data_IF_124387818832
#
_entry.id   IF_124387818832
#
_cell.length_a   1.000
_cell.length_b   1.000
_cell.length_c   1.000
_cell.angle_alpha   90.00
_cell.angle_beta   90.00
_cell.angle_gamma   90.00
#
_symmetry.space_group_name_H-M   'P 1'
#
loop_
_entity.id
_entity.type
_entity.pdbx_description
1 polymer ?
#
# COMPACT_ATOMS: atom_id res chain seq x y z
N UNK A 1 41.81 -6.64 20.27
CA UNK A 1 40.63 -6.20 19.25
C UNK A 1 39.42 -6.62 19.63
N UNK A 2 38.25 -5.78 19.69
CA UNK A 2 37.19 -6.51 20.14
C UNK A 2 36.61 -7.93 18.90
N UNK A 3 35.91 -9.00 19.47
CA UNK A 3 35.89 -9.99 18.74
C UNK A 3 34.39 -9.77 17.85
N UNK A 4 33.78 -8.96 17.85
CA UNK A 4 32.25 -8.50 17.42
C UNK A 4 32.41 -6.96 17.39
N UNK A 5 31.48 -6.59 16.59
CA UNK A 5 31.41 -4.92 16.44
C UNK A 5 30.06 -4.86 17.25
N UNK A 6 28.96 -5.20 17.32
CA UNK A 6 27.84 -5.00 18.00
C UNK A 6 27.63 -6.57 18.79
N UNK A 7 27.53 -6.16 20.14
CA UNK A 7 26.62 -6.99 20.93
C UNK A 7 25.09 -6.57 22.01
N UNK A 8 24.33 -7.24 21.61
CA UNK A 8 22.88 -6.89 22.58
C UNK A 8 23.04 -8.22 23.53
N UNK A 9 23.23 -7.58 25.11
CA UNK A 9 23.33 -8.28 26.26
C UNK A 9 21.73 -8.60 26.48
N UNK A 10 21.91 -10.06 27.47
CA UNK A 10 20.80 -10.35 28.42
C UNK A 10 19.42 -9.89 27.99
N UNK A 11 19.15 -9.69 26.90
CA UNK A 11 17.64 -9.41 26.22
C UNK A 11 16.82 -10.56 26.24
N UNK A 12 15.45 -10.68 26.06
CA UNK A 12 14.57 -11.27 25.66
C UNK A 12 14.70 -11.41 23.76
N UNK A 13 15.23 -13.03 23.65
CA UNK A 13 14.93 -12.98 22.18
C UNK A 13 13.54 -13.45 21.67
N UNK A 14 13.34 -12.86 20.51
CA UNK A 14 11.66 -13.63 19.72
C UNK A 14 12.43 -13.49 18.31
N UNK A 15 12.89 -14.71 17.60
CA UNK A 15 13.75 -14.85 16.38
C UNK A 15 12.51 -14.89 15.57
N UNK A 16 11.47 -14.64 15.31
CA UNK A 16 10.69 -14.89 13.89
C UNK A 16 10.08 -15.86 14.15
N UNK A 17 10.61 -17.31 14.48
CA UNK A 17 10.39 -18.73 13.93
C UNK A 17 8.90 -19.14 14.74
N UNK A 18 8.29 -18.25 15.60
CA UNK A 18 7.11 -18.41 16.46
C UNK A 18 7.42 -19.33 17.09
N UNK A 19 8.76 -19.54 17.45
CA UNK A 19 8.88 -20.73 18.81
C UNK A 19 8.96 -19.74 20.32
N UNK A 20 8.83 -20.28 21.58
CA UNK A 20 8.72 -19.10 22.52
C UNK A 20 10.56 -18.34 22.51
N UNK A 21 10.36 -17.36 22.77
CA UNK A 21 11.22 -16.53 23.23
C UNK A 21 12.43 -16.77 24.06
N UNK A 22 13.50 -16.58 24.26
CA UNK A 22 14.49 -16.93 25.33
C UNK A 22 15.56 -16.11 25.90
N UNK A 23 16.27 -15.79 26.66
CA UNK A 23 17.13 -15.02 27.52
C UNK A 23 18.40 -15.29 26.86
N UNK A 24 19.08 -14.61 26.45
CA UNK A 24 20.65 -14.28 25.43
C UNK A 24 21.08 -12.84 24.73
N UNK A 25 21.91 -13.15 24.19
CA UNK A 25 23.07 -12.16 23.21
C UNK A 25 22.73 -12.45 22.18
N UNK A 26 22.84 -10.80 21.12
CA UNK A 26 23.04 -11.40 19.97
C UNK A 26 24.52 -10.35 18.89
N UNK A 27 25.14 -10.86 18.47
CA UNK A 27 26.31 -10.65 18.24
C UNK A 27 26.10 -10.26 16.81
N UNK A 28 26.81 -9.05 16.33
CA UNK A 28 27.09 -8.83 14.83
C UNK A 28 28.53 -8.25 14.61
N UNK A 29 28.55 -9.01 13.21
CA UNK A 29 30.04 -8.97 12.83
C UNK A 29 30.05 -8.88 11.27
N UNK A 30 30.27 -7.00 10.68
CA UNK A 30 30.60 -6.92 9.54
C UNK A 30 29.50 -6.57 8.71
N UNK A 31 27.97 -6.24 9.54
CA UNK A 31 26.75 -6.25 8.85
C UNK A 31 25.69 -7.44 9.39
N UNK A 32 26.29 -8.39 9.93
CA UNK A 32 25.94 -9.60 9.78
C UNK A 32 25.65 -10.04 11.51
N UNK A 33 24.43 -11.02 11.88
CA UNK A 33 24.74 -11.77 12.96
C UNK A 33 25.34 -12.81 12.75
N UNK A 34 26.07 -12.72 13.59
CA UNK A 34 27.38 -13.68 13.69
C UNK A 34 27.29 -14.81 14.95
N UNK A 35 26.95 -14.60 15.88
CA UNK A 35 25.90 -15.56 16.91
C UNK A 35 24.72 -14.94 17.84
N UNK A 36 24.36 -16.02 18.03
CA UNK A 36 23.15 -15.73 19.26
C UNK A 36 23.24 -16.99 20.58
N UNK A 37 22.50 -16.27 21.81
CA UNK A 37 22.85 -17.45 22.36
C UNK A 37 23.51 -16.68 23.34
N UNK A 38 24.40 -17.51 24.46
CA UNK A 38 25.24 -17.09 25.56
C UNK A 38 26.84 -17.20 24.69
N UNK A 39 26.85 -15.73 24.51
CA UNK A 39 28.25 -15.27 23.69
C UNK A 39 29.50 -14.90 24.81
N UNK A 40 30.14 -15.22 24.74
CA UNK A 40 31.66 -15.49 25.57
C UNK A 40 32.73 -13.51 24.22
N UNK A 41 33.18 -13.27 24.90
CA UNK A 41 34.18 -12.00 24.44
C UNK A 41 33.72 -10.49 24.03
N UNK A 42 33.89 -9.67 23.83
CA UNK A 42 33.43 -8.39 23.86
C UNK A 42 33.19 -7.82 22.28
N UNK A 43 32.51 -6.27 21.92
CA UNK A 43 32.67 -6.13 21.02
C UNK A 43 33.05 -4.96 21.21
N UNK A 44 33.09 -3.39 20.15
CA UNK A 44 32.99 -2.33 20.15
C UNK A 44 32.06 -1.67 20.54
N UNK A 45 30.94 -2.14 20.67
CA UNK A 45 29.40 -1.62 21.33
C UNK A 45 29.18 -2.59 21.73
N UNK A 46 28.45 -2.40 23.13
CA UNK A 46 27.98 -3.19 23.64
C UNK A 46 26.65 -2.76 24.40
N UNK A 47 25.18 -3.53 23.77
CA UNK A 47 24.02 -2.43 24.72
C UNK A 47 23.13 -3.91 25.82
N UNK A 48 22.81 -3.05 26.96
CA UNK A 48 22.36 -3.58 27.50
C UNK A 48 20.95 -4.11 27.24
N UNK A 49 20.21 -4.69 27.23
CA UNK A 49 18.33 -5.28 26.70
C UNK A 49 18.38 -5.97 28.00
N UNK A 50 18.48 -5.95 29.09
CA UNK A 50 17.80 -6.67 30.29
C UNK A 50 16.33 -6.12 30.71
N UNK A 51 15.57 -6.87 30.55
CA UNK A 51 13.77 -6.33 30.59
C UNK A 51 13.63 -6.22 28.96
N UNK A 52 14.19 -6.46 28.37
CA UNK A 52 13.63 -5.67 26.62
C UNK A 52 13.46 -7.05 25.79
N UNK A 53 12.69 -6.50 24.76
CA UNK A 53 12.80 -8.07 23.64
C UNK A 53 13.65 -7.21 22.78
N UNK A 54 14.52 -9.05 22.28
CA UNK A 54 15.08 -8.60 20.73
C UNK A 54 14.24 -9.05 20.10
N UNK A 55 14.10 -8.56 19.12
CA UNK A 55 13.48 -9.19 17.63
C UNK A 55 14.25 -9.42 16.05
N UNK A 56 14.05 -9.55 15.27
CA UNK A 56 14.14 -8.99 14.22
C UNK A 56 13.26 -7.71 13.92
N UNK A 57 13.92 -7.22 13.03
CA UNK A 57 13.52 -5.84 12.48
C UNK A 57 12.06 -6.03 11.80
N UNK A 58 11.10 -5.13 12.06
CA UNK A 58 10.20 -5.56 11.23
C UNK A 58 9.72 -5.13 9.73
N UNK A 59 9.38 -6.07 9.06
CA UNK A 59 8.98 -5.71 7.67
C UNK A 59 7.70 -5.26 7.29
N UNK A 60 7.49 -3.57 6.94
CA UNK A 60 6.63 -3.10 6.49
C UNK A 60 6.21 -3.49 5.09
N UNK A 61 4.99 -4.56 5.10
CA UNK A 61 5.28 -5.22 3.63
C UNK A 61 4.28 -3.97 2.88
N UNK A 62 3.49 -3.17 3.55
CA UNK A 62 2.30 -2.51 2.74
C UNK A 62 2.24 -0.85 3.12
N UNK A 63 3.77 0.19 2.35
CA UNK A 63 3.52 1.36 2.19
C UNK A 63 3.29 2.01 1.15
N UNK A 64 2.90 3.80 1.33
CA UNK A 64 3.04 4.61 0.93
C UNK A 64 3.99 5.43 0.48
N UNK A 65 4.84 5.15 0.32
CA UNK A 65 6.41 5.87 0.30
C UNK A 65 7.26 6.41 -0.85
N UNK A 66 6.22 5.91 -1.93
CA UNK A 66 6.83 6.16 -3.43
C UNK A 66 7.50 7.38 -3.61
N UNK A 67 6.61 8.19 -3.40
CA UNK A 67 7.16 10.40 -3.72
C UNK A 67 8.00 9.73 -2.16
N UNK A 68 7.70 9.46 -1.03
CA UNK A 68 9.04 9.68 0.22
C UNK A 68 10.60 9.41 -0.02
N UNK A 69 10.56 7.91 -0.37
CA UNK A 69 11.57 7.67 -1.01
C UNK A 69 12.94 8.28 -2.04
N UNK A 70 12.18 9.42 -2.26
CA UNK A 70 12.56 9.89 -3.65
C UNK A 70 13.88 10.97 -2.72
N UNK A 71 13.26 11.29 -1.48
CA UNK A 71 14.08 12.54 -0.49
C UNK A 71 14.14 12.09 0.94
N UNK A 72 13.29 11.50 0.94
CA UNK A 72 13.87 11.14 2.88
C UNK A 72 14.18 10.09 3.24
N UNK A 73 15.90 10.40 3.89
CA UNK A 73 16.47 8.75 4.17
C UNK A 73 16.18 8.59 5.37
N UNK A 74 15.14 8.47 6.11
CA UNK A 74 15.03 7.96 7.52
C UNK A 74 13.56 7.40 7.15
N UNK A 75 13.02 7.08 6.31
CA UNK A 75 11.85 6.58 6.08
C UNK A 75 10.46 6.92 7.21
N UNK A 76 10.62 7.97 7.43
CA UNK A 76 9.67 8.08 9.15
C UNK A 76 8.41 8.37 8.67
N UNK A 77 7.69 7.55 9.51
CA UNK A 77 7.58 7.27 11.11
C UNK A 77 7.87 5.57 10.99
N UNK A 78 8.09 4.99 10.10
CA UNK A 78 8.03 3.36 9.46
C UNK A 78 9.51 3.57 10.55
N UNK A 79 10.53 3.99 10.43
CA UNK A 79 11.86 3.69 11.03
C UNK A 79 12.04 3.49 12.26
N UNK A 80 11.05 5.34 13.47
CA UNK A 80 10.47 5.34 14.19
C UNK A 80 9.85 3.80 15.16
N UNK A 81 9.39 3.19 14.43
CA UNK A 81 8.23 2.11 15.19
C UNK A 81 8.97 0.67 15.22
N UNK A 82 11.02 0.74 15.11
CA UNK A 82 11.52 -0.51 14.40
C UNK A 82 11.27 -1.01 13.36
N UNK A 83 10.96 -0.47 12.58
CA UNK A 83 10.78 -1.19 10.91
C UNK A 83 12.15 -0.96 10.17
N UNK A 84 12.73 -2.15 9.79
CA UNK A 84 13.78 -1.99 8.97
C UNK A 84 14.05 -1.87 7.83
N UNK A 85 12.79 -2.48 7.36
CA UNK A 85 12.44 -2.53 5.76
C UNK A 85 10.89 -2.31 5.41
N UNK A 86 10.93 -1.68 4.32
CA UNK A 86 9.57 -1.05 3.85
C UNK A 86 9.63 -1.24 2.27
N UNK A 87 8.09 -1.94 2.26
CA UNK A 87 7.92 -2.37 0.72
C UNK A 87 6.50 -1.25 0.35
N UNK A 88 6.98 -0.19 -1.15
CA UNK A 88 6.27 0.01 -1.50
C UNK A 88 5.75 0.17 -3.00
N UNK A 89 4.87 0.71 -3.56
CA UNK A 89 4.34 0.59 -5.04
C UNK A 89 3.11 -0.32 -4.75
N UNK A 90 2.04 -0.33 -3.74
CA UNK A 90 1.44 -1.16 -3.06
C UNK A 90 -0.10 -0.94 -3.70
N UNK A 91 -1.06 -1.15 -4.07
CA UNK A 91 -2.41 -1.21 -4.51
C UNK A 91 -2.61 -0.79 -6.25
N UNK A 92 -1.46 -0.77 -7.00
CA UNK A 92 -1.40 -0.12 -8.00
C UNK A 92 -0.67 1.04 -8.54
N UNK A 93 -0.30 1.68 -6.95
CA UNK A 93 -0.11 3.11 -7.17
C UNK A 93 1.12 3.35 -7.31
N UNK A 94 2.08 4.20 -7.59
CA UNK A 94 3.32 4.83 -7.37
C UNK A 94 3.66 5.72 -8.52
N UNK A 95 5.50 5.93 -8.60
CA UNK A 95 5.52 6.36 -9.74
C UNK A 95 6.68 6.18 -10.64
N UNK A 96 6.66 5.28 -10.86
CA UNK A 96 7.09 4.48 -12.00
C UNK A 96 6.86 3.40 -12.71
N UNK A 97 6.36 3.20 -14.08
CA UNK A 97 6.92 4.51 -15.42
C UNK A 97 6.18 5.68 -15.35
N UNK A 98 7.29 6.81 -15.95
CA UNK A 98 6.52 8.11 -15.69
C UNK A 98 6.96 8.58 -16.85
N UNK A 99 6.16 8.76 -17.81
CA UNK A 99 6.19 9.43 -19.31
C UNK A 99 6.46 10.97 -18.86
N UNK A 100 7.62 12.05 -19.14
CA UNK A 100 7.88 13.33 -19.05
C UNK A 100 6.48 13.97 -19.03
N UNK A 101 5.92 13.87 -19.57
CA UNK A 101 4.60 14.56 -19.68
C UNK A 101 3.22 14.11 -19.32
N UNK A 102 3.37 13.08 -18.62
CA UNK A 102 2.55 12.67 -17.46
C UNK A 102 3.09 12.71 -15.79
N UNK A 103 3.83 13.18 -15.35
CA UNK A 103 4.00 13.71 -14.68
C UNK A 103 3.23 14.15 -13.18
N UNK A 104 2.61 15.26 -13.74
CA UNK A 104 1.85 15.89 -12.74
C UNK A 104 0.44 14.91 -12.56
N UNK A 105 -0.19 14.45 -13.71
CA UNK A 105 -1.17 13.57 -13.62
C UNK A 105 -1.16 12.13 -12.64
N UNK A 106 0.18 11.64 -12.68
CA UNK A 106 0.61 10.76 -11.76
C UNK A 106 0.98 11.49 -9.95
N UNK A 107 1.06 12.24 -9.76
CA UNK A 107 1.01 13.17 -8.53
C UNK A 107 -0.38 12.76 -8.14
N UNK A 108 -1.46 13.43 -8.95
CA UNK A 108 -2.57 14.06 -8.64
C UNK A 108 -3.38 12.57 -8.35
N UNK A 109 -3.19 11.45 -8.95
CA UNK A 109 -3.19 9.87 -8.77
C UNK A 109 -3.10 9.66 -7.14
N UNK A 110 -1.43 9.81 -6.74
CA UNK A 110 -1.09 9.69 -5.57
C UNK A 110 -2.15 10.84 -4.65
N UNK A 111 -2.39 11.46 -4.93
CA UNK A 111 -2.85 12.47 -3.59
C UNK A 111 -4.22 12.11 -3.01
N UNK A 112 -4.82 12.08 -4.52
CA UNK A 112 -6.70 11.16 -4.25
C UNK A 112 -6.52 9.89 -3.74
N UNK A 113 -5.34 8.91 -3.66
CA UNK A 113 -5.32 7.52 -3.10
C UNK A 113 -4.91 7.67 -1.41
N UNK A 114 -4.12 8.38 -1.25
CA UNK A 114 -3.58 8.64 -0.18
C UNK A 114 -3.41 9.26 0.68
N UNK A 115 -4.51 10.59 0.49
CA UNK A 115 -4.80 11.37 0.80
C UNK A 115 -3.41 12.25 1.08
N UNK A 116 -1.93 12.22 0.51
CA UNK A 116 -0.62 12.57 0.73
C UNK A 116 -1.04 14.31 -0.51
N UNK A 117 -0.51 15.43 0.61
CA UNK A 117 -0.66 16.42 -0.43
C UNK A 117 -0.02 16.69 -1.21
N UNK A 118 -0.50 17.21 -2.40
CA UNK A 118 0.05 16.82 -4.01
C UNK A 118 1.15 17.85 -3.79
N UNK A 119 1.17 19.23 -3.03
CA UNK A 119 2.25 20.49 -2.99
C UNK A 119 3.88 19.24 -2.30
N UNK A 120 3.49 18.34 -1.28
CA UNK A 120 4.08 18.09 -0.66
C UNK A 120 4.99 17.05 -2.07
N UNK A 121 4.67 16.33 -2.66
CA UNK A 121 4.90 15.40 -3.59
C UNK A 121 5.98 16.52 -4.89
N UNK A 122 5.06 17.38 -5.48
CA UNK A 122 5.93 18.13 -6.52
C UNK A 122 7.02 18.83 -5.81
N UNK A 123 6.99 19.17 -4.57
CA UNK A 123 8.28 19.93 -4.01
C UNK A 123 9.24 18.72 -3.37
N UNK A 124 8.94 17.94 -2.92
CA UNK A 124 10.04 17.09 -2.87
C UNK A 124 10.35 15.48 -3.71
N UNK A 125 9.91 15.73 -4.85
CA UNK A 125 10.04 14.95 -6.28
C UNK A 125 11.28 15.49 -6.78
N UNK A 126 12.23 14.71 -6.97
CA UNK A 126 12.58 14.89 -8.83
C UNK A 126 13.28 14.19 -9.62
N UNK A 127 12.46 14.43 -10.60
CA UNK A 127 12.21 13.57 -11.43
C UNK A 127 13.50 13.02 -12.50
N UNK A 128 14.08 11.92 -12.09
CA UNK A 128 15.07 11.52 -13.18
C UNK A 128 15.47 10.34 -13.59
N UNK A 129 14.27 9.43 -13.94
CA UNK A 129 13.94 8.36 -14.42
C UNK A 129 12.32 8.42 -15.08
N UNK A 130 12.63 7.84 -16.41
CA UNK A 130 11.35 7.26 -17.22
C UNK A 130 11.15 5.59 -16.93
N UNK A 131 11.59 4.88 -16.92
CA UNK A 131 11.46 3.68 -16.38
C UNK A 131 11.00 2.74 -15.29
N UNK A 132 11.01 1.78 -15.15
CA UNK A 132 10.84 1.36 -14.21
C UNK A 132 12.62 0.84 -13.32
N UNK A 133 13.29 0.63 -14.12
CA UNK A 133 14.98 0.03 -14.17
C UNK A 133 15.96 1.71 -13.56
N UNK A 134 15.24 2.64 -14.38
CA UNK A 134 15.98 3.73 -13.90
C UNK A 134 15.34 4.41 -12.41
N UNK A 135 13.88 4.30 -12.55
CA UNK A 135 14.12 4.85 -10.76
C UNK A 135 14.27 4.17 -9.77
N UNK A 136 14.99 2.47 -9.83
CA UNK A 136 15.20 1.68 -9.03
C UNK A 136 16.45 2.00 -8.66
N UNK A 137 17.23 3.14 -9.69
CA UNK A 137 18.65 3.52 -10.11
C UNK A 137 18.29 4.73 -9.34
N UNK A 138 17.60 5.47 -9.15
CA UNK A 138 17.23 6.65 -8.50
C UNK A 138 17.35 6.51 -7.17
N UNK A 139 16.70 5.24 -6.70
CA UNK A 139 16.24 5.38 -5.54
C UNK A 139 17.70 4.73 -4.65
N UNK A 140 18.59 4.25 -5.40
CA UNK A 140 19.88 4.12 -4.66
C UNK A 140 20.87 4.84 -4.60
N UNK A 141 20.78 6.36 -5.37
CA UNK A 141 21.89 6.93 -5.16
C UNK A 141 21.42 7.52 -3.91
N UNK A 142 20.35 7.65 -2.77
CA UNK A 142 20.21 7.87 -1.70
C UNK A 142 20.99 7.05 -0.43
N UNK A 143 21.57 6.82 0.46
CA UNK A 143 22.56 6.03 1.93
C UNK A 143 20.42 5.98 2.07
N UNK A 144 20.22 5.33 3.25
CA UNK A 144 19.43 4.64 4.16
C UNK A 144 19.14 4.49 5.14
N UNK A 145 18.20 4.78 5.98
CA UNK A 145 18.30 4.24 7.57
C UNK A 145 17.73 3.20 7.53
N UNK A 146 16.81 2.52 6.68
CA UNK A 146 16.04 1.26 6.12
C UNK A 146 16.19 0.81 5.01
N UNK A 147 16.01 -0.49 4.85
CA UNK A 147 16.31 -1.59 3.59
C UNK A 147 14.73 -0.33 2.53
N UNK A 148 14.41 -0.88 1.45
CA UNK A 148 13.26 -0.26 0.54
C UNK A 148 13.25 -1.26 -0.16
N UNK A 149 11.74 -1.71 -0.11
CA UNK A 149 11.29 -2.73 -1.79
C UNK A 149 10.49 -2.51 -2.35
N UNK A 150 10.00 -2.34 -4.07
CA UNK A 150 9.35 -1.62 -4.68
C UNK A 150 8.22 -2.86 -5.35
N UNK A 151 7.15 -2.59 -5.29
CA UNK A 151 6.43 -3.25 -6.42
C UNK A 151 6.01 -2.71 -7.71
N UNK A 152 5.88 -3.28 -9.06
CA UNK A 152 5.36 -2.41 -10.13
C UNK A 152 4.37 -2.02 -10.38
N UNK A 153 3.89 -0.75 -10.08
CA UNK A 153 2.60 -0.44 -9.78
C UNK A 153 1.83 -0.12 -11.40
N UNK A 154 0.56 -1.11 -10.82
CA UNK A 154 -0.43 -1.12 -12.36
C UNK A 154 -1.01 -0.38 -12.86
N UNK A 155 -1.05 0.86 -11.72
CA UNK A 155 -2.25 2.33 -12.45
C UNK A 155 -0.96 3.72 -13.53
N UNK A 156 0.46 3.22 -12.87
CA UNK A 156 1.97 3.59 -13.53
C UNK A 156 1.55 3.25 -15.14
N UNK A 157 1.63 1.59 -14.90
CA UNK A 157 2.02 1.35 -16.38
C UNK A 157 0.62 0.86 -16.99
N UNK A 158 -0.35 1.17 -17.10
CA UNK A 158 -1.49 1.73 -17.53
C UNK A 158 -1.71 2.74 -18.54
N UNK A 159 -1.12 4.00 -17.37
CA UNK A 159 -1.44 5.27 -17.91
C UNK A 159 0.10 5.32 -18.99
N UNK A 160 1.29 4.64 -18.81
CA UNK A 160 2.43 4.64 -19.39
C UNK A 160 1.82 3.67 -20.83
N UNK A 161 0.89 3.06 -20.56
CA UNK A 161 0.18 2.06 -22.48
C UNK A 161 -0.39 2.36 -22.89
N UNK A 162 -1.15 2.94 -22.27
CA UNK A 162 -2.79 4.04 -22.88
C UNK A 162 -2.73 5.21 -23.13
N UNK A 163 -1.93 6.31 -22.31
CA UNK A 163 -2.04 7.40 -22.79
C UNK A 163 -3.31 7.97 -22.29
N UNK A 164 -3.83 8.90 -23.68
CA UNK A 164 -5.00 9.38 -22.99
C UNK A 164 -6.32 8.46 -22.83
N UNK A 165 -6.23 7.86 -23.57
CA UNK A 165 -6.74 6.41 -23.18
C UNK A 165 -7.52 5.76 -22.22
N UNK A 166 -6.47 5.87 -21.30
CA UNK A 166 -7.07 5.25 -19.89
C UNK A 166 -7.95 6.40 -19.21
N UNK A 167 -9.06 5.84 -18.96
CA UNK A 167 -10.27 6.27 -18.29
C UNK A 167 -10.73 5.22 -17.72
N UNK A 168 -11.49 5.70 -16.25
CA UNK A 168 -12.67 4.68 -15.96
C UNK A 168 -13.57 3.59 -16.72
N UNK A 169 -13.23 2.33 -16.94
CA UNK A 169 -13.39 1.21 -17.69
C UNK A 169 -12.88 1.21 -18.74
N UNK A 170 -11.93 1.52 -18.70
CA UNK A 170 -10.67 1.36 -20.68
C UNK A 170 -10.56 0.11 -20.47
N UNK A 171 -10.91 -0.79 -21.50
CA UNK A 171 -10.63 -2.16 -21.87
C UNK A 171 -8.98 -2.24 -22.72
N UNK A 172 -8.26 -2.66 -22.38
CA UNK A 172 -7.11 -2.61 -23.16
C UNK A 172 -6.81 -3.62 -24.38
N UNK A 173 -6.54 -3.30 -25.06
CA UNK A 173 -6.27 -4.28 -26.33
C UNK A 173 -4.83 -5.20 -26.02
N UNK A 174 -5.08 -6.61 -26.52
CA UNK A 174 -4.20 -7.86 -26.59
C UNK A 174 -2.55 -6.77 -26.69
N UNK A 175 -2.14 -6.11 -27.75
CA UNK A 175 -0.73 -5.50 -28.01
C UNK A 175 -0.97 -4.51 -26.78
N UNK A 176 -1.48 -3.63 -26.12
CA UNK A 176 -1.49 -3.09 -24.46
C UNK A 176 -1.21 -3.95 -23.72
N UNK A 177 -1.76 -5.12 -23.58
CA UNK A 177 -1.48 -6.04 -22.46
C UNK A 177 -0.17 -7.03 -22.57
N UNK A 178 0.24 -6.64 -24.08
CA UNK A 178 1.66 -7.03 -24.17
C UNK A 178 2.54 -6.14 -23.99
N UNK A 179 2.27 -5.33 -23.77
CA UNK A 179 3.38 -3.96 -23.64
C UNK A 179 3.56 -3.65 -22.14
N UNK A 180 2.44 -3.86 -21.27
CA UNK A 180 1.99 -3.98 -19.87
C UNK A 180 2.85 -4.88 -19.14
N UNK A 181 2.69 -5.88 -19.89
CA UNK A 181 3.52 -6.98 -19.53
C UNK A 181 5.05 -7.44 -19.69
N UNK A 182 5.63 -6.19 -20.72
CA UNK A 182 6.68 -6.21 -20.78
C UNK A 182 7.46 -5.67 -19.87
N UNK A 183 6.64 -4.51 -19.72
CA UNK A 183 7.29 -3.36 -18.38
C UNK A 183 7.43 -4.12 -17.26
N UNK A 184 6.55 -4.80 -17.00
CA UNK A 184 6.42 -5.69 -15.56
C UNK A 184 7.60 -6.66 -15.74
N UNK A 185 7.50 -7.62 -16.42
CA UNK A 185 8.98 -8.65 -16.76
C UNK A 185 10.10 -7.73 -16.56
N UNK A 186 10.44 -6.59 -17.07
CA UNK A 186 11.73 -6.21 -16.56
C UNK A 186 11.69 -5.17 -16.04
N UNK A 187 11.05 -4.73 -14.91
CA UNK A 187 10.63 -4.32 -13.62
C UNK A 187 11.03 -5.62 -12.69
N UNK A 188 10.75 -6.26 -12.57
CA UNK A 188 10.72 -7.93 -11.68
C UNK A 188 12.40 -8.00 -12.41
N UNK A 189 12.72 -8.05 -13.21
CA UNK A 189 14.27 -8.46 -13.68
C UNK A 189 15.40 -7.62 -13.22
N UNK A 190 14.62 -6.21 -13.35
CA UNK A 190 15.87 -5.55 -12.70
C UNK A 190 15.90 -5.07 -10.96
N UNK A 191 14.78 -5.96 -10.26
CA UNK A 191 14.69 -6.02 -8.70
C UNK A 191 13.70 -5.65 -8.22
N UNK A 192 12.77 -5.30 -9.10
CA UNK A 192 11.62 -4.86 -7.92
C UNK A 192 10.91 -6.45 -7.50
N UNK A 193 10.49 -6.45 -6.36
CA UNK A 193 9.63 -7.47 -5.68
C UNK A 193 8.29 -8.06 -6.20
N UNK A 194 8.14 -7.63 -6.73
CA UNK A 194 6.90 -8.56 -7.79
C UNK A 194 5.99 -6.76 -8.64
N UNK A 195 4.73 -6.84 -8.17
CA UNK A 195 3.66 -6.25 -8.99
C UNK A 195 2.70 -5.97 -8.11
N UNK A 196 1.97 -5.20 -7.88
CA UNK A 196 0.77 -4.35 -7.62
C UNK A 196 -0.61 -4.03 -8.37
N UNK A 197 -2.09 -4.46 -7.67
CA UNK A 197 -3.04 -3.53 -8.28
C UNK A 197 -4.11 -3.46 -7.45
N UNK A 198 -4.75 -2.35 -7.66
CA UNK A 198 -5.82 -2.40 -6.77
C UNK A 198 -7.15 -2.23 -7.88
N UNK A 199 -8.36 -3.22 -7.32
CA UNK A 199 -9.55 -3.36 -7.41
C UNK A 199 -10.87 -2.80 -6.81
N UNK A 200 -10.16 -1.31 -6.27
CA UNK A 200 -11.73 -1.11 -4.98
C UNK A 200 -11.92 0.08 -5.57
N UNK A 201 -13.70 0.61 -5.09
CA UNK A 201 -13.93 1.23 -5.33
C UNK A 201 -13.82 2.78 -4.76
N UNK A 202 -13.09 2.34 -3.17
CA UNK A 202 -12.56 3.78 -2.52
C UNK A 202 -11.16 3.90 -3.58
N UNK A 203 -10.25 3.41 -3.57
CA UNK A 203 -9.67 4.36 -4.84
C UNK A 203 -9.93 5.35 -6.05
N UNK A 204 -10.15 6.60 -5.32
CA UNK A 204 -10.13 7.27 -6.72
C UNK A 204 -9.30 8.42 -6.78
N UNK A 205 -9.36 9.33 -7.95
CA UNK A 205 -8.52 10.51 -7.45
C UNK A 205 -8.69 11.82 -7.27
N UNK A 206 -8.11 13.02 -6.87
CA UNK A 206 -8.92 13.63 -6.49
C UNK A 206 -10.41 14.65 -7.45
N UNK A 207 -10.38 14.42 -8.73
CA UNK A 207 -11.47 14.38 -9.33
C UNK A 207 -12.66 12.84 -8.96
N UNK A 208 -12.47 12.54 -8.28
CA UNK A 208 -13.40 11.70 -8.00
C UNK A 208 -13.17 10.33 -8.58
N UNK A 209 -12.08 10.36 -10.09
CA UNK A 209 -12.55 9.37 -11.01
C UNK A 209 -11.67 7.97 -10.07
N UNK A 210 -12.26 6.56 -10.62
CA UNK A 210 -11.53 5.51 -10.54
C UNK A 210 -9.73 5.20 -11.12
N UNK A 211 -9.38 5.05 -10.15
CA UNK A 211 -7.82 4.64 -10.49
C UNK A 211 -7.76 3.90 -11.71
N UNK A 212 -6.36 3.64 -12.35
CA UNK A 212 -6.42 2.51 -13.24
C UNK A 212 -6.01 1.20 -12.85
N UNK A 213 -6.75 0.57 -13.67
CA UNK A 213 -6.49 -0.97 -12.77
C UNK A 213 -7.70 -1.15 -11.98
N UNK A 214 -8.61 -0.29 -11.29
CA UNK A 214 -9.71 -0.60 -10.73
C UNK A 214 -11.31 -1.68 -11.78
N UNK A 215 -11.38 -1.56 -12.63
CA UNK A 215 -12.14 -2.21 -13.61
C UNK A 215 -11.22 -3.12 -14.55
N UNK A 216 -10.00 -3.59 -14.33
CA UNK A 216 -8.90 -4.27 -15.45
C UNK A 216 -9.58 -6.30 -14.83
N UNK A 217 -9.35 -6.52 -15.98
CA UNK A 217 -10.26 -7.81 -16.00
C UNK A 217 -9.49 -8.87 -15.77
N UNK A 218 -9.13 -10.72 -15.46
CA UNK A 218 -8.60 -11.88 -15.27
C UNK A 218 -7.99 -11.75 -16.20
N UNK A 219 -8.26 -11.60 -17.29
CA UNK A 219 -7.25 -11.50 -18.71
C UNK A 219 -6.12 -11.08 -18.32
N UNK A 220 -5.89 -9.41 -18.33
CA UNK A 220 -5.29 -8.96 -18.27
C UNK A 220 -4.42 -8.96 -16.92
N UNK A 221 -4.59 -9.23 -15.83
CA UNK A 221 -4.21 -9.36 -14.43
C UNK A 221 -3.34 -10.83 -14.48
N UNK A 222 -4.14 -11.85 -14.82
CA UNK A 222 -3.08 -13.20 -15.53
C UNK A 222 -1.79 -13.03 -16.32
N UNK A 223 -2.37 -12.57 -17.32
CA UNK A 223 -0.85 -12.33 -18.40
C UNK A 223 0.14 -11.58 -18.06
N UNK A 224 -0.10 -10.32 -16.99
CA UNK A 224 0.98 -9.63 -16.16
C UNK A 224 1.91 -10.21 -15.30
N UNK A 225 0.38 -11.06 -14.31
CA UNK A 225 1.69 -12.70 -13.58
C UNK A 225 2.31 -13.60 -14.16
N UNK A 226 1.60 -13.44 -15.16
CA UNK A 226 2.54 -14.94 -16.55
C UNK A 226 3.70 -14.29 -16.66
N UNK A 227 4.14 -12.91 -16.94
CA UNK A 227 5.15 -12.22 -17.54
C UNK A 227 5.99 -12.38 -15.94
N UNK A 228 5.63 -11.83 -14.89
CA UNK A 228 6.37 -12.37 -13.56
C UNK A 228 6.96 -13.79 -13.40
N UNK A 229 6.13 -14.47 -13.57
CA UNK A 229 6.48 -15.98 -14.01
C UNK A 229 7.99 -16.82 -14.49
N UNK A 230 7.72 -15.85 -15.96
CA UNK A 230 8.70 -15.79 -16.81
C UNK A 230 10.24 -14.69 -16.46
N UNK A 231 9.60 -14.10 -15.25
CA UNK A 231 11.07 -13.52 -15.14
C UNK A 231 11.49 -13.87 -14.07
N UNK A 232 10.88 -14.50 -12.90
CA UNK A 232 11.73 -15.50 -12.12
C UNK A 232 11.82 -17.20 -12.33
N UNK A 233 11.70 -17.49 -13.71
CA UNK A 233 11.72 -19.05 -13.65
C UNK A 233 13.30 -19.33 -13.39
N UNK A 234 14.40 -18.56 -13.70
CA UNK A 234 15.65 -18.43 -13.05
C UNK A 234 16.56 -18.90 -12.04
N UNK A 235 15.33 -18.79 -11.16
CA UNK A 235 15.63 -18.79 -8.95
C UNK A 235 15.39 -17.27 -8.83
N UNK A 236 14.47 -16.38 -9.40
CA UNK A 236 14.04 -15.02 -8.83
C UNK A 236 12.71 -15.04 -8.18
N UNK A 237 12.71 -14.09 -7.26
CA UNK A 237 11.30 -13.87 -6.55
C UNK A 237 10.40 -12.80 -6.76
N UNK A 238 9.25 -13.45 -7.06
CA UNK A 238 8.33 -11.82 -6.97
C UNK A 238 6.86 -12.14 -6.60
N UNK A 239 5.92 -11.16 -6.08
CA UNK A 239 5.17 -11.48 -5.17
C UNK A 239 3.77 -10.43 -6.45
N UNK A 240 2.96 -10.82 -6.46
CA UNK A 240 1.49 -10.31 -6.67
C UNK A 240 0.91 -9.89 -5.86
N UNK A 241 0.87 -8.37 -5.38
CA UNK A 241 -0.20 -8.02 -4.62
C UNK A 241 -1.69 -7.38 -5.12
N UNK A 242 -3.03 -7.48 -4.13
CA UNK A 242 -3.70 -7.06 -4.92
C UNK A 242 -4.57 -6.25 -3.60
N UNK A 243 -5.47 -5.08 -3.66
CA UNK A 243 -6.11 -4.24 -2.99
C UNK A 243 -7.76 -4.85 -4.16
N UNK A 244 -8.49 -5.38 -3.38
CA UNK A 244 -9.86 -5.40 -3.93
C UNK A 244 -11.25 -5.40 -3.01
N UNK A 245 -12.09 -4.87 -3.45
CA UNK A 245 -13.69 -5.13 -2.58
C UNK A 245 -13.21 -6.70 -2.52
N UNK A 246 -13.30 -7.30 -3.17
CA UNK A 246 -13.78 -8.94 -3.45
C UNK A 246 -15.20 -8.65 -3.67
N UNK A 247 -15.85 -8.59 -4.97
CA UNK A 247 -16.99 -9.09 -5.06
C UNK A 247 -17.08 -10.15 -5.35
N UNK A 248 -18.54 -10.72 -5.03
CA UNK A 248 -18.87 -12.18 -5.60
C UNK A 248 -18.92 -12.82 -6.59
N UNK A 249 -19.03 -11.92 -7.69
CA UNK A 249 -19.55 -11.81 -9.16
C UNK A 249 -18.00 -12.27 -9.91
N UNK A 250 -16.92 -11.12 -8.81
CA UNK A 250 -15.47 -11.34 -9.62
C UNK A 250 -14.90 -12.50 -9.39
N UNK A 251 -15.43 -13.22 -8.58
CA UNK A 251 -14.71 -14.28 -8.17
C UNK A 251 -13.29 -14.78 -8.16
N UNK A 252 -12.39 -13.70 -7.36
CA UNK A 252 -10.99 -13.26 -7.60
C UNK A 252 -10.35 -14.49 -7.19
N UNK A 253 -10.78 -15.23 -5.86
CA UNK A 253 -10.26 -16.11 -5.46
C UNK A 253 -9.56 -17.60 -6.48
N UNK A 254 -10.53 -18.03 -7.19
CA UNK A 254 -10.10 -18.87 -8.12
C UNK A 254 -9.06 -18.67 -9.47
N UNK A 255 -9.46 -17.17 -9.76
CA UNK A 255 -8.30 -16.50 -10.57
C UNK A 255 -7.17 -16.57 -10.33
N UNK A 256 -6.98 -15.70 -8.81
CA UNK A 256 -5.65 -15.43 -8.41
C UNK A 256 -5.40 -16.89 -8.22
N UNK A 257 -5.71 -17.79 -7.33
CA UNK A 257 -5.10 -19.62 -7.40
C UNK A 257 -4.89 -19.90 -8.69
N UNK A 258 -5.53 -20.32 -9.71
CA UNK A 258 -5.38 -20.11 -11.21
C UNK A 258 -3.97 -19.24 -11.27
N UNK A 259 -3.69 -18.20 -11.66
CA UNK A 259 -2.51 -17.28 -11.33
C UNK A 259 -1.60 -17.68 -10.67
N UNK A 260 -1.42 -17.82 -9.43
CA UNK A 260 0.02 -18.61 -8.56
C UNK A 260 0.06 -19.32 -8.86
N UNK A 261 -0.78 -20.72 -9.41
CA UNK A 261 -0.39 -22.10 -9.67
C UNK A 261 0.33 -22.14 -11.45
N UNK A 262 0.18 -21.44 -12.10
CA UNK A 262 0.76 -20.95 -13.43
C UNK A 262 1.84 -20.49 -13.73
N UNK A 263 1.74 -19.56 -12.75
CA UNK A 263 3.25 -18.23 -12.81
C UNK A 263 4.05 -18.73 -12.01
N UNK A 264 4.01 -19.50 -10.96
CA UNK A 264 4.46 -19.73 -10.00
C UNK A 264 4.75 -18.91 -8.74
N UNK A 265 3.89 -18.23 -8.95
CA UNK A 265 4.64 -16.70 -7.99
C UNK A 265 3.43 -16.48 -6.70
N UNK A 266 4.04 -16.30 -5.41
CA UNK A 266 2.87 -15.99 -4.15
C UNK A 266 1.86 -15.06 -5.23
N UNK A 267 0.67 -15.17 -4.34
CA UNK A 267 -0.22 -13.67 -4.59
C UNK A 267 -0.70 -13.18 -3.27
N UNK A 268 -0.83 -12.11 -2.94
CA UNK A 268 -0.98 -11.42 -1.81
C UNK A 268 -2.20 -10.71 -2.05
N UNK A 269 -3.37 -10.66 -1.02
CA UNK A 269 -4.51 -9.73 -1.26
C UNK A 269 -4.16 -8.65 0.05
N UNK A 270 -4.90 -7.53 0.31
CA UNK A 270 -5.65 -6.93 1.60
C UNK A 270 -6.68 -7.50 2.08
N UNK A 271 -6.78 -8.24 3.07
CA UNK A 271 -7.58 -9.03 3.98
C UNK A 271 -8.14 -7.94 4.76
N UNK A 272 -8.99 -6.83 4.01
CA UNK A 272 -9.61 -5.86 5.29
C UNK A 272 -10.82 -6.48 5.48
N UNK A 273 -11.11 -6.17 6.94
CA UNK A 273 -12.56 -6.47 7.57
C UNK A 273 -13.44 -4.74 7.23
N UNK A 274 -14.54 -5.19 6.17
CA UNK A 274 -15.02 -3.86 6.45
C UNK A 274 -17.02 -4.10 6.38
N UNK A 275 -17.43 -3.62 7.00
CA UNK A 275 -18.69 -3.81 6.64
C UNK A 275 -19.74 -3.43 5.49
N UNK A 276 -19.05 -2.85 4.52
CA UNK A 276 -19.32 -2.40 3.05
C UNK A 276 -19.07 -3.87 2.54
N UNK A 277 -18.31 -4.70 2.85
CA UNK A 277 -17.92 -5.91 2.17
C UNK A 277 -18.82 -6.82 1.90
N UNK A 278 -19.18 -7.55 0.53
CA UNK A 278 -19.92 -8.33 0.13
C UNK A 278 -19.60 -10.01 0.97
N UNK A 279 -18.23 -9.94 0.97
CA UNK A 279 -17.59 -11.05 1.39
C UNK A 279 -17.08 -10.78 2.77
N UNK A 280 -17.60 -11.21 3.94
CA UNK A 280 -16.73 -11.53 5.47
C UNK A 280 -15.33 -11.72 5.19
N UNK A 281 -14.56 -11.70 6.24
CA UNK A 281 -13.20 -12.07 6.82
C UNK A 281 -12.92 -13.32 6.09
N UNK A 282 -13.51 -13.53 7.64
CA UNK A 282 -13.82 -15.34 7.61
C UNK A 282 -14.42 -16.32 6.11
N UNK A 283 -15.24 -15.90 5.11
CA UNK A 283 -15.22 -16.05 4.52
C UNK A 283 -14.31 -16.04 3.33
N UNK A 284 -13.40 -14.96 3.41
CA UNK A 284 -11.77 -14.70 2.29
C UNK A 284 -10.83 -15.56 2.72
N UNK A 285 -11.15 -15.73 3.49
CA UNK A 285 -10.06 -16.54 4.45
C UNK A 285 -10.29 -17.92 4.43
N UNK A 286 -11.38 -18.36 4.16
CA UNK A 286 -11.75 -19.62 3.62
C UNK A 286 -11.39 -20.33 2.14
N UNK A 287 -11.77 -19.13 1.06
CA UNK A 287 -11.71 -19.02 -0.10
C UNK A 287 -10.15 -19.39 -0.40
N UNK A 288 -9.45 -18.39 0.41
CA UNK A 288 -8.23 -18.23 0.03
C UNK A 288 -7.57 -19.94 0.40
N UNK A 289 -7.99 -20.64 1.65
CA UNK A 289 -7.79 -21.83 1.81
C UNK A 289 -7.99 -22.96 0.83
N UNK A 290 -9.49 -22.78 0.30
CA UNK A 290 -9.88 -23.52 -0.75
C UNK A 290 -8.54 -23.82 -1.93
N UNK A 291 -8.06 -22.28 -2.28
CA UNK A 291 -7.10 -22.52 -3.44
C UNK A 291 -5.41 -22.91 -3.31
N UNK A 292 -5.41 -22.28 -1.92
CA UNK A 292 -3.79 -23.24 -1.41
C UNK A 292 -3.88 -24.75 -1.37
N UNK A 293 -5.00 -25.32 -1.12
CA UNK A 293 -5.18 -26.95 -0.30
C UNK A 293 -5.43 -27.10 -2.38
N UNK A 294 -5.42 -26.67 -3.29
CA UNK A 294 -5.42 -27.23 -4.46
C UNK A 294 -4.03 -26.54 -5.06
N UNK A 295 -2.85 -26.47 -4.65
CA UNK A 295 -1.56 -26.10 -5.00
C UNK A 295 -1.20 -24.61 -5.29
N UNK A 296 -1.92 -23.93 -4.90
CA UNK A 296 -2.15 -22.24 -4.81
C UNK A 296 -1.03 -21.45 -3.84
N UNK A 297 -0.64 -20.75 -3.83
CA UNK A 297 0.30 -20.12 -2.61
C UNK A 297 -0.31 -18.79 -2.44
N UNK A 298 -1.47 -18.38 -1.97
CA UNK A 298 -2.01 -16.83 -1.79
C UNK A 298 -2.13 -16.26 -0.26
N UNK A 299 -1.49 -15.66 0.28
CA UNK A 299 -1.45 -14.70 1.33
C UNK A 299 -2.12 -13.70 1.43
N UNK A 300 -3.09 -13.75 2.43
CA UNK A 300 -3.57 -12.86 3.17
C UNK A 300 -2.55 -11.65 4.09
N UNK A 301 -2.73 -10.93 3.53
CA UNK A 301 -2.40 -8.94 4.18
C UNK A 301 -3.03 -8.71 5.29
N UNK A 302 -2.62 -8.81 6.48
CA UNK A 302 -3.54 -7.98 7.88
C UNK A 302 -3.29 -6.90 8.54
N UNK A 303 -3.78 -5.91 7.96
CA UNK A 303 -3.73 -5.17 9.05
C UNK A 303 -3.48 -5.09 10.29
N UNK A 304 -2.84 -4.56 11.63
CA UNK A 304 -2.43 -4.60 13.02
C UNK A 304 -3.32 -4.17 13.42
N UNK A 305 -4.16 -3.46 13.06
CA UNK A 305 -4.92 -2.34 13.45
C UNK A 305 -6.04 -2.48 12.60
N UNK A 306 -7.22 -1.86 12.79
CA UNK A 306 -8.24 -0.87 12.42
C UNK A 306 -8.26 0.22 12.29
N UNK A 307 -8.67 0.67 10.90
CA UNK A 307 -8.56 1.94 10.20
C UNK A 307 -8.86 2.94 10.83
N UNK A 308 -8.72 3.98 11.37
CA UNK A 308 -9.14 4.92 12.21
C UNK A 308 -9.31 6.31 10.74
N UNK A 309 -10.40 6.85 11.36
CA UNK A 309 -10.51 7.91 10.27
C UNK A 309 -10.53 9.14 10.89
N UNK A 310 -10.00 9.86 10.71
CA UNK A 310 -9.72 11.63 11.62
C UNK A 310 -10.83 12.10 10.80
N UNK A 311 -11.93 12.94 11.24
CA UNK A 311 -13.32 13.66 11.15
C UNK A 311 -12.35 15.41 11.33
N UNK A 312 -12.61 16.28 10.54
CA UNK A 312 -12.44 17.27 11.02
C UNK A 312 -13.16 18.58 10.12
N UNK A 313 -13.86 19.37 10.33
CA UNK A 313 -14.64 20.15 9.72
C UNK A 313 -13.65 20.76 8.30
N UNK A 314 -12.58 20.58 7.99
CA UNK A 314 -11.90 20.80 7.37
C UNK A 314 -11.39 19.82 6.43
N UNK A 315 -11.69 18.31 6.74
CA UNK A 315 -11.48 17.43 6.40
C UNK A 315 -12.41 17.17 5.17
N UNK A 316 -12.48 16.40 4.46
CA UNK A 316 -13.00 15.40 3.49
C UNK A 316 -13.76 14.73 3.96
N UNK A 317 -13.62 14.31 4.74
CA UNK A 317 -15.08 13.69 5.99
C UNK A 317 -15.12 14.46 7.21
N UNK A 318 -16.31 14.70 7.19
CA UNK A 318 -17.10 15.21 8.74
C UNK A 318 -18.38 14.57 9.16
N UNK A 319 -19.37 14.40 10.44
CA UNK A 319 -20.57 14.51 10.56
C UNK A 319 -21.64 14.97 9.91
N UNK A 320 -21.30 16.10 9.62
CA UNK A 320 -21.99 16.66 9.07
C UNK A 320 -22.25 16.80 7.12
N UNK A 321 -21.42 16.26 6.85
CA UNK A 321 -21.29 16.48 5.38
C UNK A 321 -22.13 16.16 4.60
N UNK A 322 -23.55 15.30 5.03
CA UNK A 322 -24.77 15.27 4.45
C UNK A 322 -25.47 15.64 5.10
N UNK A 323 -25.87 16.31 5.67
CA UNK A 323 -26.77 17.66 6.68
C UNK A 323 -27.01 18.30 5.22
N UNK A 324 -28.44 18.93 5.26
CA UNK A 324 -28.77 20.01 4.29
C UNK A 324 -28.05 21.43 4.43
N UNK A 325 -27.83 21.56 6.12
CA UNK A 325 -27.40 23.07 5.77
C UNK A 325 -25.91 22.93 5.27
N UNK A 326 -25.06 22.03 6.15
CA UNK A 326 -23.86 21.90 5.41
C UNK A 326 -23.56 21.84 3.72
N UNK A 327 -24.15 21.54 2.94
CA UNK A 327 -24.56 21.82 1.72
C UNK A 327 -24.65 23.25 1.16
N UNK A 328 -25.02 23.77 2.21
CA UNK A 328 -25.43 25.37 1.89
C UNK A 328 -24.36 25.91 1.77
N UNK A 329 -23.06 25.70 2.63
CA UNK A 329 -22.04 26.06 2.90
C UNK A 329 -20.77 25.42 2.38
N UNK A 330 -20.47 24.47 2.15
CA UNK A 330 -19.65 23.85 2.07
C UNK A 330 -18.61 24.16 1.19
N UNK A 331 -18.83 24.70 -0.52
CA UNK A 331 -17.95 25.59 -1.49
C UNK A 331 -17.92 27.05 -1.23
N UNK A 332 -18.17 27.82 0.35
CA UNK A 332 -17.74 28.88 0.77
C UNK A 332 -16.04 28.76 1.51
N UNK A 333 -15.47 29.14 1.26
CA UNK A 333 -14.40 29.79 1.79
C UNK A 333 -13.89 29.30 3.36
N UNK A 334 -13.22 28.89 3.93
CA UNK A 334 -12.82 28.35 5.37
C UNK A 334 -13.68 29.48 6.42
N UNK A 335 -13.03 30.96 6.28
CA UNK A 335 -13.57 31.66 6.92
C UNK A 335 -15.07 31.96 6.89
N UNK A 336 -15.54 31.72 5.84
CA UNK A 336 -17.14 31.96 5.62
C UNK A 336 -17.71 31.06 6.39
N UNK A 337 -17.14 29.75 6.06
CA UNK A 337 -17.94 28.61 6.70
C UNK A 337 -17.70 28.62 8.30
N UNK A 338 -16.68 29.19 8.76
CA UNK A 338 -16.44 29.24 9.94
C UNK A 338 -17.34 30.38 10.88
N UNK A 339 -17.78 31.15 9.78
CA UNK A 339 -18.53 32.51 10.75
C UNK A 339 -20.18 31.97 10.69
N UNK A 340 -20.41 30.75 9.95
CA UNK A 340 -21.73 30.29 9.57
C UNK A 340 -21.57 29.47 10.81
N UNK A 341 -20.94 28.58 10.86
CA UNK A 341 -20.96 27.65 12.18
C UNK A 341 -20.93 27.83 13.54
N UNK A 342 -20.06 29.36 13.40
CA UNK A 342 -20.57 29.82 14.73
C UNK A 342 -21.89 30.64 15.23
N UNK A 343 -22.59 30.77 13.79
CA UNK A 343 -23.76 31.17 14.48
C UNK A 343 -24.92 30.40 15.13
N UNK A 344 -25.16 30.87 16.21
CA UNK A 344 -26.31 29.98 17.14
C UNK A 344 -27.94 29.12 16.50
N UNK A 345 -28.15 29.66 15.30
CA UNK A 345 -29.27 29.83 14.99
C UNK A 345 -28.99 28.61 13.53
N UNK A 346 -28.26 29.13 12.88
CA UNK A 346 -27.58 28.15 11.99
C UNK A 346 -26.59 26.63 12.30
N UNK A 347 -25.96 26.37 13.88
CA UNK A 347 -25.43 25.40 14.47
C UNK A 347 -26.55 25.13 14.68
N UNK A 348 -28.11 25.37 15.45
CA UNK A 348 -28.85 24.51 16.03
C UNK A 348 -29.81 23.89 14.92
N UNK A 349 -29.74 24.49 13.58
CA UNK A 349 -30.49 24.04 12.63
C UNK A 349 -29.71 22.62 12.35
N UNK A 350 -28.55 23.18 11.88
CA UNK A 350 -27.16 22.02 11.79
C UNK A 350 -27.19 20.69 12.96
N UNK A 351 -27.47 20.87 14.02
CA UNK A 351 -27.18 19.84 14.91
C UNK A 351 -29.02 19.07 14.93
N UNK A 352 -29.52 19.83 14.41
CA UNK A 352 -31.24 19.29 14.33
C UNK A 352 -31.46 18.67 12.90
N UNK A 353 -31.03 18.92 12.08
CA UNK A 353 -31.45 18.06 10.53
C UNK A 353 -30.82 16.66 11.28
N UNK A 354 -31.27 15.71 10.23
CA UNK A 354 -30.86 14.72 9.50
C UNK A 354 -30.40 14.76 8.48
N UNK A 355 -29.18 13.61 8.60
CA UNK A 355 -28.30 13.75 7.11
C UNK A 355 -29.47 12.93 6.00
N UNK A 356 -29.07 14.03 4.76
CA UNK A 356 -29.93 13.02 3.51
C UNK A 356 -28.77 12.93 2.69
N UNK A 357 -28.94 11.93 2.65
CA UNK A 357 -27.71 11.01 1.39
C UNK A 357 -29.00 10.39 -0.32
N UNK A 358 -29.71 11.75 -0.51
CA UNK A 358 -30.23 11.17 -1.80
C UNK A 358 -28.94 11.55 -2.74
N UNK A 359 -28.20 12.59 -2.79
CA UNK A 359 -26.64 12.69 -3.93
C UNK A 359 -25.38 11.69 -3.04
N UNK A 360 -25.75 11.09 -1.87
CA UNK A 360 -24.49 10.18 -1.88
C UNK A 360 -24.24 9.07 -2.74
N UNK A 361 -22.88 9.16 -3.41
CA UNK A 361 -22.52 7.81 -4.03
C UNK A 361 -22.75 6.63 -3.76
N UNK A 362 -23.68 5.48 -4.36
CA UNK A 362 -24.53 4.10 -3.50
C UNK A 362 -23.24 3.33 -3.38
N UNK A 363 -22.58 3.17 -4.16
CA UNK A 363 -20.92 2.34 -4.42
C UNK A 363 -20.53 2.38 -3.04
N UNK A 364 -20.20 3.28 -1.94
CA UNK A 364 -19.83 3.91 -0.79
C UNK A 364 -20.99 4.13 0.06
N UNK A 365 -22.13 4.17 0.10
CA UNK A 365 -23.05 4.52 1.12
C UNK A 365 -22.94 3.92 2.40
N UNK A 366 -22.73 2.74 1.95
CA UNK A 366 -22.33 2.03 3.67
C UNK A 366 -21.41 2.94 4.23
N UNK A 367 -20.34 3.48 3.61
CA UNK A 367 -18.98 3.97 4.52
C UNK A 367 -19.99 4.90 5.14
N UNK A 368 -20.23 6.04 4.00
CA UNK A 368 -20.70 7.62 4.34
C UNK A 368 -21.87 7.65 5.15
N UNK A 369 -22.56 5.97 5.60
CA UNK A 369 -23.42 6.24 6.81
C UNK A 369 -22.38 5.63 8.13
N UNK A 370 -21.84 5.04 7.97
CA UNK A 370 -21.01 5.04 8.99
C UNK A 370 -19.96 6.48 9.47
N UNK A 371 -19.72 7.18 8.53
CA UNK A 371 -18.76 8.01 8.80
C UNK A 371 -19.83 9.17 9.84
N UNK A 372 -20.96 9.40 9.23
CA UNK A 372 -22.21 10.47 9.29
C UNK A 372 -23.64 9.73 10.54
N UNK A 373 -23.32 8.62 10.72
CA UNK A 373 -24.14 7.93 11.77
C UNK A 373 -23.53 7.40 12.96
N UNK A 374 -22.10 7.48 12.89
CA UNK A 374 -21.23 7.02 13.76
C UNK A 374 -21.75 8.09 15.71
N UNK A 375 -22.15 9.14 15.52
CA UNK A 375 -22.54 10.34 16.43
C UNK A 375 -23.70 10.11 16.73
#
# INVERSE_FOLDING_TARGET
MAQFDLIIRGGTIVDGTGAPGFVGDVAVKDGLIAAVGQIAGSADQEIDATGKVVTPGFVDIHTHYDGQATWDQEMAPSSWHGVTTVVMGNCGVGFAPAKPDRHEWLISLMEGVEDIPGTALAEGMTWDWETFPEYLDSLEKLPRTVDIGTHVPHGAVRAYVLGEREQPGAVPTADDIAAMSAIVEEGVRAGALGFSTSRTVLHKSVDGELVPGTTATPEELIAIGKAMGRATAAGGHAVFEMASDLKREWNEFEWMGKLSREARIPVTFAALQSIAKEIPLDEQIALMRVENDNGANIVAQIALRGNGIIMAWQGTVNPFAFHPSWQEIKELPWEAQKAKLLDPAFKARLLAEPNDYSAAPQDILGVVMVISQGW
#
